data_IF_510250485651
#
_entry.id   IF_510250485651
#
_cell.length_a   1.000
_cell.length_b   1.000
_cell.length_c   1.000
_cell.angle_alpha   90.00
_cell.angle_beta   90.00
_cell.angle_gamma   90.00
#
_symmetry.space_group_name_H-M   'P 1'
#
loop_
_entity.id
_entity.type
_entity.pdbx_description
1 polymer ?
#
# COMPACT_ATOMS: atom_id res chain seq x y z
N UNK A 1 -3.56 0.88 13.10
CA UNK A 1 -2.05 1.04 14.00
C UNK A 1 -0.91 0.52 14.28
N UNK A 2 -1.31 -0.04 15.53
CA UNK A 2 -0.69 -1.15 16.71
C UNK A 2 -0.27 -2.28 15.92
N UNK A 3 -0.83 -2.80 14.34
CA UNK A 3 -0.08 -3.68 14.00
C UNK A 3 0.69 -3.56 11.99
N UNK A 4 -0.42 -3.13 11.61
CA UNK A 4 0.78 -2.14 10.64
C UNK A 4 1.61 -1.14 10.79
N UNK A 5 1.92 -0.59 11.68
CA UNK A 5 2.28 0.56 11.92
C UNK A 5 3.47 0.15 13.24
N UNK A 6 2.67 0.13 14.42
CA UNK A 6 4.20 -0.22 15.22
C UNK A 6 4.52 -1.36 15.62
N UNK A 7 4.45 -2.30 15.01
CA UNK A 7 5.05 -3.70 14.85
C UNK A 7 6.44 -3.15 14.14
N UNK A 8 6.34 -2.13 12.80
CA UNK A 8 7.21 -2.27 12.10
C UNK A 8 8.62 -1.45 12.96
N UNK A 9 7.93 -0.67 13.99
CA UNK A 9 9.20 0.05 14.60
C UNK A 9 9.74 -1.40 16.04
N UNK A 10 8.94 -1.75 15.92
CA UNK A 10 9.62 -2.69 16.97
C UNK A 10 9.41 -4.10 16.46
N UNK A 11 9.96 -4.55 15.62
CA UNK A 11 10.43 -5.88 14.67
C UNK A 11 11.66 -4.70 14.03
N UNK A 12 11.78 -3.75 13.48
CA UNK A 12 13.13 -2.69 13.05
C UNK A 12 14.19 -2.79 14.34
N UNK A 13 13.76 -2.59 15.34
CA UNK A 13 14.76 -1.94 16.68
C UNK A 13 14.94 -3.49 17.53
N UNK A 14 14.21 -4.39 17.41
CA UNK A 14 14.76 -6.42 17.44
C UNK A 14 16.29 -6.42 16.91
N UNK A 15 15.83 -6.06 15.44
CA UNK A 15 16.47 -7.11 14.35
C UNK A 15 17.92 -5.74 13.68
N UNK A 16 17.51 -4.92 13.71
CA UNK A 16 18.56 -3.95 13.32
C UNK A 16 19.57 -3.58 13.49
N UNK A 17 20.01 -3.42 15.03
CA UNK A 17 21.44 -3.75 15.64
C UNK A 17 22.12 -4.99 14.86
N UNK A 18 21.56 -6.28 15.36
CA UNK A 18 22.87 -7.28 14.55
C UNK A 18 22.45 -7.22 13.15
N UNK A 19 21.56 -6.77 12.50
CA UNK A 19 22.08 -6.95 10.96
C UNK A 19 23.40 -5.81 10.84
N UNK A 20 23.00 -4.45 11.44
CA UNK A 20 24.37 -3.72 11.38
C UNK A 20 25.49 -4.26 11.70
N UNK A 21 25.61 -5.09 13.26
CA UNK A 21 26.74 -5.70 13.23
C UNK A 21 27.20 -6.57 12.69
N UNK A 22 26.70 -7.29 11.83
CA UNK A 22 26.99 -8.16 10.95
C UNK A 22 27.49 -7.90 9.48
N UNK A 23 26.97 -6.32 9.11
CA UNK A 23 26.87 -6.27 8.07
C UNK A 23 26.53 -6.81 6.97
N UNK A 24 25.53 -7.24 7.12
CA UNK A 24 24.33 -8.59 6.29
C UNK A 24 22.61 -8.41 6.80
N UNK A 25 22.00 -7.60 6.41
CA UNK A 25 20.51 -7.88 6.35
C UNK A 25 19.68 -7.59 5.23
N UNK A 26 18.69 -7.58 5.08
CA UNK A 26 17.65 -6.94 4.12
C UNK A 26 15.73 -7.04 4.99
N UNK A 27 15.44 -5.60 4.87
CA UNK A 27 14.35 -5.24 5.53
C UNK A 27 13.25 -5.34 4.52
N UNK A 28 12.10 -6.05 4.30
CA UNK A 28 11.26 -5.65 3.48
C UNK A 28 10.28 -5.07 3.62
N UNK A 29 9.55 -4.05 3.72
CA UNK A 29 8.31 -3.53 4.29
C UNK A 29 7.01 -3.45 2.63
N UNK A 30 6.22 -4.14 3.33
CA UNK A 30 4.83 -4.65 2.36
C UNK A 30 3.42 -3.37 2.65
N UNK A 31 3.68 -2.62 1.85
CA UNK A 31 2.72 -1.66 2.08
C UNK A 31 1.35 -1.39 0.99
N UNK A 32 1.08 -1.17 -0.01
CA UNK A 32 0.09 -1.20 -0.90
C UNK A 32 -0.05 0.00 -2.14
N UNK A 33 -0.40 -0.29 -2.80
CA UNK A 33 -0.80 1.40 -3.85
C UNK A 33 -1.77 2.26 -2.88
N UNK A 34 -2.77 1.60 -1.85
CA UNK A 34 -3.47 2.75 -1.04
C UNK A 34 -2.38 3.41 0.07
N UNK A 35 -0.96 3.51 -0.48
CA UNK A 35 -0.15 4.14 0.32
C UNK A 35 0.33 5.25 -0.33
N UNK A 36 -0.29 5.69 -1.85
CA UNK A 36 0.47 6.30 -3.02
C UNK A 36 -1.20 7.31 -3.14
N UNK A 37 -1.87 6.65 -3.18
CA UNK A 37 -3.48 7.32 -3.14
C UNK A 37 -4.48 7.06 -2.21
N UNK A 38 -5.45 7.60 -1.87
CA UNK A 38 -6.55 7.11 -0.58
C UNK A 38 -7.96 6.71 -1.40
N UNK A 39 -8.50 5.95 -0.92
CA UNK A 39 -10.21 6.01 -1.04
C UNK A 39 -11.27 5.97 0.07
N UNK A 40 -12.35 6.51 0.00
CA UNK A 40 -13.49 6.26 0.95
C UNK A 40 -13.54 5.12 1.57
N UNK A 41 -13.93 5.03 2.60
CA UNK A 41 -14.60 4.27 3.88
C UNK A 41 -12.95 2.58 4.33
N UNK A 42 -12.19 3.37 4.21
CA UNK A 42 -10.97 2.64 4.17
C UNK A 42 -9.88 3.55 4.88
N UNK A 43 -10.25 5.00 5.45
CA UNK A 43 -9.68 5.50 5.48
C UNK A 43 -8.60 4.97 6.99
N UNK A 44 -8.46 4.74 7.70
CA UNK A 44 -7.69 3.85 8.67
C UNK A 44 -6.97 3.06 8.12
N UNK A 45 -7.27 2.13 7.32
CA UNK A 45 -6.38 1.31 6.59
C UNK A 45 -5.60 1.65 5.38
N UNK A 46 -5.45 3.01 5.33
CA UNK A 46 -5.24 3.63 4.03
C UNK A 46 -3.88 4.74 5.04
N UNK A 47 -4.46 5.52 6.15
CA UNK A 47 -3.43 5.81 7.19
C UNK A 47 -2.14 5.24 7.21
N UNK A 48 -2.53 4.09 7.74
CA UNK A 48 -1.68 2.52 7.92
C UNK A 48 -0.75 2.20 7.30
N UNK A 49 -0.90 2.39 6.04
CA UNK A 49 -0.33 2.05 4.67
C UNK A 49 0.55 2.76 4.03
N UNK A 50 0.13 4.47 4.16
CA UNK A 50 0.95 5.68 4.24
C UNK A 50 2.35 5.77 5.30
N UNK A 51 1.68 5.28 6.58
CA UNK A 51 2.45 5.30 7.92
C UNK A 51 4.01 4.09 7.44
N UNK A 52 3.60 3.13 7.06
CA UNK A 52 4.30 1.95 6.44
C UNK A 52 5.58 2.68 5.38
N UNK A 53 4.84 3.05 4.26
CA UNK A 53 6.12 4.08 3.23
C UNK A 53 6.47 5.31 3.86
N UNK A 54 6.30 6.25 4.65
CA UNK A 54 6.83 7.43 5.41
C UNK A 54 8.17 6.56 6.20
N UNK A 55 7.35 5.75 7.58
CA UNK A 55 8.29 4.69 7.94
C UNK A 55 9.95 4.17 7.41
N UNK A 56 9.46 3.74 6.14
CA UNK A 56 10.38 2.80 5.27
C UNK A 56 11.53 3.92 4.59
N UNK A 57 11.12 4.82 3.99
CA UNK A 57 11.36 6.04 3.32
C UNK A 57 12.72 6.62 4.56
N UNK A 58 12.32 6.70 5.27
CA UNK A 58 12.93 7.59 6.93
C UNK A 58 14.44 6.23 7.22
N UNK A 59 13.79 5.40 7.50
CA UNK A 59 15.25 4.50 7.75
C UNK A 59 16.27 3.88 6.60
N UNK A 60 15.21 4.39 5.51
CA UNK A 60 16.47 4.26 4.37
C UNK A 60 17.49 5.74 4.27
N UNK A 61 16.72 6.17 4.82
CA UNK A 61 17.89 7.25 4.63
C UNK A 61 18.94 7.34 6.59
N UNK A 62 18.45 7.05 6.77
CA UNK A 62 18.86 6.62 8.31
C UNK A 62 20.11 5.67 7.97
N UNK A 63 19.60 4.24 7.59
CA UNK A 63 20.81 3.44 7.07
C UNK A 63 21.70 3.99 5.90
N UNK A 64 21.15 5.13 4.76
CA UNK A 64 22.02 5.27 4.11
C UNK A 64 23.35 6.54 4.79
N UNK A 65 22.74 7.03 5.59
CA UNK A 65 23.69 8.41 6.49
C UNK A 65 24.58 7.78 7.75
N UNK A 66 24.14 6.32 7.91
CA UNK A 66 25.44 5.48 8.80
C UNK A 66 26.47 4.81 8.37
N UNK A 67 26.17 4.86 6.73
CA UNK A 67 27.22 4.36 5.82
C UNK A 67 26.61 2.93 5.85
N UNK A 68 25.80 2.21 6.38
CA UNK A 68 25.66 0.61 7.05
C UNK A 68 24.82 -0.08 5.03
N UNK A 69 25.91 0.00 4.36
CA UNK A 69 25.99 -1.03 3.03
C UNK A 69 25.37 -2.22 3.29
N UNK A 70 25.41 -2.94 4.36
CA UNK A 70 25.20 -4.28 4.55
C UNK A 70 24.12 -4.55 4.84
N UNK A 71 23.40 -3.31 5.20
CA UNK A 71 21.47 -3.85 5.57
C UNK A 71 21.03 -3.56 4.05
N UNK A 72 20.60 -4.18 3.34
CA UNK A 72 19.61 -3.51 2.02
C UNK A 72 18.14 -3.52 2.74
N UNK A 73 17.08 -2.71 1.77
CA UNK A 73 16.00 -2.24 2.14
C UNK A 73 15.32 -2.22 1.17
N UNK A 74 13.68 -2.68 0.85
CA UNK A 74 13.39 -2.57 -0.10
C UNK A 74 11.03 -2.65 0.43
N UNK A 75 10.54 -1.49 -0.06
CA UNK A 75 9.33 -1.07 -0.22
C UNK A 75 8.74 -1.62 -1.69
N UNK A 76 7.42 -3.11 -0.89
CA UNK A 76 6.56 -3.74 -1.75
C UNK A 76 5.04 -2.74 -1.60
N UNK A 77 4.86 -2.36 -2.65
CA UNK A 77 3.62 -1.51 -2.76
C UNK A 77 2.83 -2.77 -4.04
N UNK A 78 1.97 -3.57 -2.83
CA UNK A 78 0.74 -4.14 -4.17
C UNK A 78 -0.18 -3.39 -4.39
N UNK A 79 -0.86 -3.69 -6.15
CA UNK A 79 -1.56 -3.22 -6.06
C UNK A 79 -3.03 -4.10 -5.71
N UNK A 80 -4.21 -4.35 -6.13
CA UNK A 80 -5.35 -5.54 -6.15
C UNK A 80 -4.87 -7.09 -6.87
N UNK A 81 -4.41 -7.21 -4.96
CA UNK A 81 -3.88 -9.09 -5.19
C UNK A 81 -5.29 -9.55 -4.78
N UNK A 82 -5.29 -10.74 -5.72
CA UNK A 82 -6.40 -11.67 -5.90
C UNK A 82 -6.29 -12.49 -4.91
N UNK A 83 -6.57 -11.84 -3.68
CA UNK A 83 -6.63 -12.88 -2.22
C UNK A 83 -7.86 -12.92 -1.55
N UNK A 84 -9.43 -12.07 -2.46
CA UNK A 84 -10.16 -12.41 -1.90
C UNK A 84 -10.72 -10.88 -0.72
N UNK A 85 -9.72 -10.18 -0.94
CA UNK A 85 -9.77 -9.04 0.56
C UNK A 85 -10.71 -7.86 0.77
N UNK A 86 -10.45 -7.81 -1.20
CA UNK A 86 -11.66 -6.49 -1.52
C UNK A 86 -12.67 -7.30 -2.47
N UNK A 87 -13.38 -7.86 -2.77
CA UNK A 87 -14.35 -8.75 -3.55
C UNK A 87 -15.62 -8.21 -3.34
N UNK A 88 -15.93 -7.44 -4.78
CA UNK A 88 -17.30 -6.94 -4.26
C UNK A 88 -16.93 -5.36 -4.43
N UNK A 89 -15.75 -4.76 -4.35
CA UNK A 89 -15.42 -3.57 -4.49
C UNK A 89 -15.89 -2.88 -6.09
N UNK A 90 -16.23 -2.21 -6.65
CA UNK A 90 -16.58 -1.68 -8.19
C UNK A 90 -15.86 -0.31 -8.21
N UNK A 91 -15.10 -0.11 -9.27
CA UNK A 91 -14.30 1.21 -9.71
C UNK A 91 -14.88 1.27 -10.95
N UNK A 92 -15.66 2.75 -11.37
CA UNK A 92 -16.20 2.95 -12.72
C UNK A 92 -15.24 2.80 -13.85
N UNK A 93 -14.09 3.35 -13.64
CA UNK A 93 -13.18 2.85 -14.73
C UNK A 93 -12.02 2.28 -14.56
N UNK A 94 -11.86 0.83 -13.98
CA UNK A 94 -11.33 -0.11 -13.42
C UNK A 94 -10.49 -0.51 -14.56
N UNK A 95 -10.93 -0.62 -15.91
CA UNK A 95 -10.60 -1.50 -17.47
C UNK A 95 -9.12 -0.51 -17.66
N UNK A 96 -9.49 0.69 -17.47
CA UNK A 96 -8.13 1.68 -18.24
C UNK A 96 -7.33 1.40 -17.05
N UNK A 97 -6.91 1.13 -15.63
CA UNK A 97 -6.33 0.89 -14.65
C UNK A 97 -5.68 -0.25 -14.65
N UNK A 98 -6.70 -0.71 -14.81
CA UNK A 98 -5.96 -2.38 -14.36
C UNK A 98 -5.44 -3.58 -15.60
N UNK A 99 -5.73 -2.83 -16.87
CA UNK A 99 -5.08 -3.06 -18.30
C UNK A 99 -3.03 -3.06 -17.99
N UNK A 100 -3.09 -2.39 -17.27
CA UNK A 100 -1.36 -2.28 -17.58
C UNK A 100 -0.82 -3.72 -16.60
N UNK A 101 -1.32 -4.16 -15.77
CA UNK A 101 -0.81 -5.30 -14.96
C UNK A 101 -0.80 -6.61 -15.01
N UNK A 102 -1.37 -7.43 -16.54
CA UNK A 102 -1.80 -8.62 -16.84
C UNK A 102 -0.36 -9.08 -17.73
N UNK A 103 1.09 -8.00 -17.21
CA UNK A 103 2.19 -8.86 -17.59
C UNK A 103 2.11 -10.35 -16.28
N UNK A 104 2.14 -11.21 -16.91
CA UNK A 104 2.96 -12.48 -15.99
C UNK A 104 4.19 -12.29 -15.88
N UNK A 105 4.20 -12.11 -15.14
CA UNK A 105 5.74 -12.44 -14.12
C UNK A 105 5.66 -11.83 -12.31
N UNK A 106 4.48 -12.57 -11.87
CA UNK A 106 4.11 -12.07 -10.49
C UNK A 106 5.43 -12.04 -9.71
N UNK A 107 6.68 -12.21 -9.65
CA UNK A 107 7.52 -12.10 -8.12
C UNK A 107 8.86 -11.89 -8.91
N UNK A 108 9.00 -11.00 -9.63
CA UNK A 108 10.57 -10.28 -9.76
C UNK A 108 10.81 -9.58 -9.22
N UNK A 109 11.39 -9.54 -7.56
CA UNK A 109 11.62 -9.03 -6.26
C UNK A 109 13.62 -8.73 -7.42
N UNK A 110 13.68 -7.46 -8.25
CA UNK A 110 14.29 -6.75 -8.18
C UNK A 110 15.19 -6.28 -7.75
N UNK A 111 16.51 -7.02 -6.58
CA UNK A 111 17.24 -6.42 -5.45
C UNK A 111 18.12 -5.42 -6.23
N UNK A 112 17.51 -4.38 -6.05
CA UNK A 112 18.67 -2.87 -6.51
C UNK A 112 18.52 -2.58 -5.07
N UNK A 113 20.05 -2.24 -4.84
CA UNK A 113 20.82 -1.08 -4.19
C UNK A 113 20.13 0.40 -4.07
N UNK A 114 19.56 0.15 -4.88
CA UNK A 114 18.70 1.79 -5.22
C UNK A 114 17.14 1.32 -4.73
N UNK A 115 16.46 2.70 -4.13
CA UNK A 115 15.21 2.53 -4.06
C UNK A 115 14.36 2.43 -5.17
N UNK A 116 13.72 1.35 -5.42
CA UNK A 116 12.74 0.92 -6.17
C UNK A 116 11.48 0.03 -5.26
N UNK A 117 10.06 1.50 -5.78
CA UNK A 117 8.95 0.86 -5.69
C UNK A 117 8.48 0.24 -6.87
N UNK A 118 8.65 -0.95 -6.37
CA UNK A 118 8.14 -2.04 -7.48
C UNK A 118 7.11 -2.41 -6.93
N UNK A 119 5.61 -2.13 -8.27
CA UNK A 119 4.31 -2.44 -8.62
C UNK A 119 3.27 -1.72 -8.80
N UNK A 120 3.86 -0.52 -8.62
CA UNK A 120 3.12 0.58 -9.45
C UNK A 120 4.00 0.93 -10.77
N UNK A 121 2.68 1.39 -11.87
CA UNK A 121 3.53 2.06 -13.34
C UNK A 121 3.86 3.41 -12.70
N UNK A 122 5.05 3.68 -13.84
CA UNK A 122 5.74 4.95 -13.10
C UNK A 122 4.80 6.23 -13.35
N UNK A 123 3.72 5.80 -14.22
CA UNK A 123 2.69 6.35 -14.86
C UNK A 123 1.72 6.82 -13.57
N UNK A 124 1.35 5.94 -13.17
CA UNK A 124 0.31 5.80 -11.97
C UNK A 124 0.75 6.53 -10.82
N UNK A 125 2.24 6.30 -10.64
CA UNK A 125 3.39 6.63 -9.14
C UNK A 125 2.90 8.63 -9.63
N UNK A 126 3.62 9.14 -10.75
CA UNK A 126 3.84 10.37 -11.31
C UNK A 126 2.11 10.81 -11.20
N UNK A 127 1.32 10.43 -11.41
CA UNK A 127 -0.14 10.85 -11.58
C UNK A 127 -0.75 10.72 -9.89
N UNK A 128 -0.49 9.89 -9.63
CA UNK A 128 -0.81 10.26 -7.62
C UNK A 128 0.10 11.61 -7.17
N UNK A 129 1.38 11.95 -7.34
CA UNK A 129 1.89 12.60 -6.98
C UNK A 129 1.50 13.91 -7.11
N UNK A 130 1.02 13.64 -9.06
CA UNK A 130 0.44 15.36 -9.26
C UNK A 130 -0.79 15.48 -9.21
N UNK A 131 -1.91 14.72 -8.92
CA UNK A 131 -2.61 14.67 -8.29
C UNK A 131 -2.78 15.28 -6.42
N UNK A 132 -1.70 15.10 -5.97
CA UNK A 132 -1.80 15.80 -4.86
C UNK A 132 -0.99 17.38 -4.71
N UNK A 133 -0.55 17.51 -5.57
CA UNK A 133 -0.37 19.26 -5.83
C UNK A 133 -1.55 20.11 -6.32
N UNK A 134 -2.67 19.65 -6.97
CA UNK A 134 -3.75 20.11 -6.55
C UNK A 134 -4.75 20.54 -5.77
N UNK A 135 -5.32 21.69 -5.60
CA UNK A 135 -6.29 21.78 -4.89
C UNK A 135 -7.29 20.86 -4.49
N UNK A 136 -7.77 20.60 -2.55
CA UNK A 136 -8.18 19.17 -2.24
C UNK A 136 -9.91 19.39 -3.09
N UNK A 137 -10.23 20.26 -3.52
CA UNK A 137 -11.30 20.11 -4.07
C UNK A 137 -11.52 19.45 -5.49
N UNK A 138 -10.41 19.78 -6.54
CA UNK A 138 -10.11 19.22 -8.02
C UNK A 138 -9.74 18.36 -7.57
N UNK A 139 -8.46 17.40 -6.71
CA UNK A 139 -8.50 16.14 -6.65
C UNK A 139 -9.54 15.13 -6.10
N UNK A 140 -10.58 15.85 -5.00
CA UNK A 140 -12.22 15.16 -4.76
C UNK A 140 -12.91 14.83 -6.01
N UNK A 141 -12.99 16.16 -6.64
CA UNK A 141 -13.36 15.75 -8.24
C UNK A 141 -13.01 15.12 -9.02
N UNK A 142 -11.85 14.40 -9.40
CA UNK A 142 -11.21 13.19 -10.00
C UNK A 142 -11.06 12.34 -9.49
N UNK A 143 -11.03 11.67 -8.25
CA UNK A 143 -11.68 10.58 -7.94
C UNK A 143 -13.16 10.66 -7.95
N UNK A 144 -14.02 11.57 -7.61
CA UNK A 144 -15.46 11.00 -8.09
C UNK A 144 -15.76 10.96 -9.48
N UNK A 145 -14.77 11.60 -10.51
CA UNK A 145 -14.92 11.03 -12.02
C UNK A 145 -14.65 9.58 -11.80
N UNK A 146 -13.49 9.77 -11.46
CA UNK A 146 -12.83 7.76 -11.71
C UNK A 146 -13.84 7.00 -11.06
N UNK A 147 -14.65 7.37 -10.51
CA UNK A 147 -15.70 6.89 -9.02
C UNK A 147 -14.99 6.18 -8.15
N UNK A 148 -13.90 6.27 -7.72
CA UNK A 148 -13.00 6.03 -6.70
C UNK A 148 -13.52 5.68 -5.15
N UNK A 149 -13.95 7.48 -5.24
CA UNK A 149 -15.15 7.66 -3.88
C UNK A 149 -15.75 6.74 -3.36
N UNK A 150 -16.32 6.46 -4.18
CA UNK A 150 -17.76 4.99 -3.83
C UNK A 150 -17.23 3.64 -4.27
N UNK A 151 -16.24 3.07 -4.36
CA UNK A 151 -15.44 2.00 -4.77
C UNK A 151 -16.25 0.91 -3.52
N UNK A 152 -15.88 1.25 -2.49
CA UNK A 152 -16.09 0.49 -1.01
C UNK A 152 -17.56 0.38 -1.00
N UNK A 153 -18.35 1.15 -1.52
CA UNK A 153 -19.68 1.41 -0.74
C UNK A 153 -20.41 -0.52 -1.13
N UNK A 154 -20.56 -0.83 -2.21
CA UNK A 154 -20.63 -2.48 -2.60
C UNK A 154 -20.52 -3.41 -1.43
N UNK A 155 -18.60 -3.40 -1.49
CA UNK A 155 -18.60 -4.12 -0.50
C UNK A 155 -18.79 -4.22 0.77
N UNK A 156 -18.97 -2.92 1.64
CA UNK A 156 -20.04 -2.79 2.80
C UNK A 156 -20.91 -3.13 2.63
N UNK A 157 -21.72 -3.32 1.74
CA UNK A 157 -23.50 -3.80 1.93
C UNK A 157 -23.19 -5.20 1.54
N UNK A 158 -22.57 -5.51 0.87
CA UNK A 158 -22.08 -7.18 0.92
C UNK A 158 -21.84 -7.86 2.28
N UNK A 159 -21.06 -7.03 3.04
CA UNK A 159 -20.36 -7.23 4.32
C UNK A 159 -21.40 -6.96 5.27
N UNK A 160 -22.22 -6.10 5.10
CA UNK A 160 -23.47 -6.15 5.89
C UNK A 160 -24.87 -6.96 5.75
N UNK A 161 -25.33 -7.23 4.67
CA UNK A 161 -26.27 -8.11 4.23
C UNK A 161 -25.58 -9.81 4.72
N UNK A 162 -24.42 -9.89 4.66
CA UNK A 162 -23.49 -10.98 5.41
C UNK A 162 -23.78 -11.20 7.36
N UNK A 163 -23.82 -10.19 7.68
CA UNK A 163 -23.95 -9.97 8.65
C UNK A 163 -25.12 -10.07 9.56
N UNK A 164 -26.32 -9.54 8.77
CA UNK A 164 -28.23 -9.79 9.19
C UNK A 164 -27.87 -11.01 8.50
N UNK A 165 -27.66 -11.69 7.54
CA UNK A 165 -28.51 -13.09 7.61
C UNK A 165 -27.55 -14.07 8.67
N UNK A 166 -26.15 -13.89 8.65
CA UNK A 166 -25.88 -14.73 10.42
C UNK A 166 -26.29 -14.65 11.36
N UNK A 167 -26.72 -13.46 11.62
CA UNK A 167 -27.36 -13.44 12.92
C UNK A 167 -29.02 -13.78 12.78
N UNK A 168 -29.94 -13.84 11.65
CA UNK A 168 -30.77 -14.16 11.46
C UNK A 168 -30.84 -15.89 11.48
N UNK A 169 -29.83 -16.51 11.16
CA UNK A 169 -29.57 -17.88 11.06
C UNK A 169 -28.94 -18.61 12.71
N UNK A 170 -29.17 -17.87 13.85
CA UNK A 170 -28.75 -18.16 14.86
C UNK A 170 -29.90 -18.07 15.94
N UNK A 171 -30.86 -17.56 15.34
CA UNK A 171 -32.14 -17.47 16.44
C UNK A 171 -33.12 -18.77 16.10
#
# INVERSE_FOLDING_TARGET
MKVNCHSLFSTVKAFLPQMKAQKHGHIVTIASDLSLFSTACVENYCASKFAEVGFHESLAHELHAEEAEGVKITLVCPYVVNTGMFDGCKIRYAKIIIIQLRSKNVWRVKQSSEFLALFTDLSLYTLCSFLRLLPLESNVTAYHFIGSDKCMYPFIETMKNQITNSSVAVA
#
